data_IF_520266891087
#
_entry.id   IF_520266891087
#
_cell.length_a   1.000
_cell.length_b   1.000
_cell.length_c   1.000
_cell.angle_alpha   90.00
_cell.angle_beta   90.00
_cell.angle_gamma   90.00
#
_symmetry.space_group_name_H-M   'P 1'
#
loop_
_entity.id
_entity.type
_entity.pdbx_description
1 polymer ?
#
# COMPACT_ATOMS: atom_id res chain seq x y z
N UNK A 1 -13.45 -8.67 31.76
CA UNK A 1 -12.08 -8.62 31.55
C UNK A 1 -11.31 -9.94 32.78
N UNK A 2 -11.92 -8.75 33.88
CA UNK A 2 -10.85 -9.46 35.02
C UNK A 2 -11.88 -10.62 35.57
N UNK A 3 -12.99 -11.17 35.35
CA UNK A 3 -13.27 -12.41 35.59
C UNK A 3 -12.84 -13.82 34.70
N UNK A 4 -11.97 -12.77 33.64
CA UNK A 4 -11.05 -14.39 32.81
C UNK A 4 -10.36 -14.57 33.28
N UNK A 5 -9.12 -13.60 33.96
CA UNK A 5 -8.19 -13.83 34.50
C UNK A 5 -8.00 -14.43 35.45
N UNK A 6 -9.35 -14.27 36.35
CA UNK A 6 -9.87 -15.02 37.38
C UNK A 6 -10.00 -16.69 37.17
N UNK A 7 -10.78 -16.66 36.25
CA UNK A 7 -10.70 -18.36 35.51
C UNK A 7 -9.99 -19.00 35.42
N UNK A 8 -8.99 -17.90 34.26
CA UNK A 8 -7.24 -18.96 34.16
C UNK A 8 -6.75 -19.03 35.04
N UNK A 9 -7.12 -18.13 36.25
CA UNK A 9 -5.82 -18.77 37.36
C UNK A 9 -6.59 -19.13 38.58
N UNK A 10 -7.86 -20.27 38.14
CA UNK A 10 -8.78 -21.36 38.99
C UNK A 10 -9.31 -22.68 38.05
N UNK A 11 -8.94 -22.45 37.01
CA UNK A 11 -9.27 -23.49 36.00
C UNK A 11 -9.29 -23.98 35.02
N UNK A 12 -7.31 -23.17 34.34
CA UNK A 12 -6.61 -23.56 33.45
C UNK A 12 -5.62 -24.55 33.88
N UNK A 13 -5.26 -25.82 33.53
CA UNK A 13 -4.64 -26.67 33.80
C UNK A 13 -3.05 -26.59 33.69
N UNK A 14 -2.58 -25.16 33.40
CA UNK A 14 -1.20 -25.29 33.59
C UNK A 14 -1.10 -23.69 34.45
N UNK A 15 -2.23 -22.57 34.11
CA UNK A 15 -1.68 -21.61 34.81
C UNK A 15 -2.59 -21.45 36.10
N UNK A 16 -2.93 -22.60 36.77
CA UNK A 16 -4.08 -22.99 37.84
C UNK A 16 -2.63 -23.21 38.87
N UNK A 17 -2.00 -23.86 38.28
CA UNK A 17 -0.72 -24.68 39.31
C UNK A 17 0.70 -23.50 39.63
N UNK A 18 0.71 -22.37 39.12
CA UNK A 18 1.60 -21.48 39.64
C UNK A 18 1.30 -20.51 40.67
N UNK A 19 1.41 -19.94 41.65
CA UNK A 19 1.71 -19.12 42.53
C UNK A 19 1.18 -17.51 41.68
N UNK A 20 0.17 -17.30 41.21
CA UNK A 20 0.24 -15.78 40.67
C UNK A 20 -0.83 -15.05 42.04
N UNK A 21 -0.34 -13.07 41.55
CA UNK A 21 -1.08 -12.60 42.65
C UNK A 21 -1.18 -11.53 41.83
N UNK A 22 -3.03 -11.08 41.25
CA UNK A 22 -2.78 -9.83 40.54
C UNK A 22 -3.47 -8.81 41.69
N UNK A 23 -1.87 -7.80 41.50
CA UNK A 23 -1.80 -6.79 42.76
C UNK A 23 -2.30 -5.43 41.67
N UNK A 24 -2.12 -5.23 40.45
CA UNK A 24 -2.62 -3.71 39.58
C UNK A 24 -2.53 -4.84 38.34
N UNK A 25 -4.18 -4.16 37.84
CA UNK A 25 -4.43 -4.57 36.46
C UNK A 25 -4.48 -4.32 35.31
N UNK A 26 -4.35 -2.45 35.53
CA UNK A 26 -4.77 -0.99 35.00
C UNK A 26 -4.43 -1.38 33.30
N UNK A 27 -2.82 -1.16 33.23
CA UNK A 27 -2.18 -1.42 32.52
C UNK A 27 -2.38 -2.71 31.61
N UNK A 28 -2.60 -3.86 31.70
CA UNK A 28 -3.10 -5.00 31.28
C UNK A 28 -3.79 -4.95 30.59
N UNK A 29 -5.20 -4.50 31.09
CA UNK A 29 -6.59 -4.25 30.94
C UNK A 29 -6.53 -3.25 29.63
N UNK A 30 -5.72 -2.38 29.69
CA UNK A 30 -5.58 -0.97 28.70
C UNK A 30 -4.51 -1.91 27.48
N UNK A 31 -3.38 -2.64 28.22
CA UNK A 31 -2.93 -3.01 26.70
C UNK A 31 -3.69 -4.15 25.56
N UNK A 32 -4.44 -4.44 26.72
CA UNK A 32 -5.64 -5.61 25.91
C UNK A 32 -6.68 -4.78 24.97
N UNK A 33 -6.67 -3.42 25.21
CA UNK A 33 -7.86 -2.81 24.55
C UNK A 33 -9.40 -3.34 24.59
N UNK A 34 -9.49 -4.21 25.41
CA UNK A 34 -11.28 -4.51 25.33
C UNK A 34 -11.13 -6.50 25.62
N UNK A 35 -10.37 -6.29 24.42
CA UNK A 35 -9.96 -8.51 23.55
C UNK A 35 -9.47 -9.16 24.99
N UNK A 36 -10.50 -10.15 25.01
CA UNK A 36 -10.27 -10.98 25.54
C UNK A 36 -9.26 -12.48 25.61
N UNK A 37 -8.83 -12.47 24.12
CA UNK A 37 -7.66 -13.17 23.66
C UNK A 37 -6.20 -12.41 24.04
N UNK A 38 -6.18 -10.97 23.31
CA UNK A 38 -5.39 -10.57 23.83
C UNK A 38 -4.64 -10.53 25.14
N UNK A 39 -6.30 -10.30 26.02
CA UNK A 39 -5.37 -9.70 27.19
C UNK A 39 -5.00 -11.07 27.87
N UNK A 40 -5.22 -12.51 27.89
CA UNK A 40 -5.06 -13.91 28.24
C UNK A 40 -3.42 -14.03 27.64
N UNK A 41 -3.26 -14.00 26.55
CA UNK A 41 -1.93 -14.05 25.62
C UNK A 41 -0.99 -13.19 26.70
N UNK A 42 -1.05 -12.02 26.93
CA UNK A 42 -0.31 -10.65 27.52
C UNK A 42 0.08 -11.29 28.89
N UNK A 43 -1.21 -11.81 29.72
CA UNK A 43 -1.37 -12.06 30.70
C UNK A 43 -0.26 -13.83 30.93
N UNK A 44 -0.46 -14.33 29.90
CA UNK A 44 0.44 -15.59 29.88
C UNK A 44 2.18 -15.58 29.63
N UNK A 45 2.25 -14.65 28.58
CA UNK A 45 3.36 -13.96 28.22
C UNK A 45 4.07 -13.68 29.61
N UNK A 46 3.36 -12.52 30.93
CA UNK A 46 3.75 -12.41 31.71
C UNK A 46 4.39 -13.10 32.91
N UNK A 47 3.32 -14.04 33.28
CA UNK A 47 3.67 -15.06 33.62
C UNK A 47 4.74 -16.14 34.15
N UNK A 48 4.99 -16.44 32.67
CA UNK A 48 5.85 -17.46 31.94
C UNK A 48 7.18 -17.20 31.82
N UNK A 49 7.28 -15.22 32.06
CA UNK A 49 9.14 -14.54 32.24
C UNK A 49 9.36 -14.42 33.09
N UNK A 50 8.61 -14.56 34.04
CA UNK A 50 9.12 -14.17 35.03
C UNK A 50 9.08 -15.39 36.25
N UNK A 51 9.74 -15.71 37.76
CA UNK A 51 10.27 -16.57 38.42
C UNK A 51 8.93 -16.66 39.58
N UNK A 52 8.39 -17.74 39.95
CA UNK A 52 7.00 -17.71 40.58
C UNK A 52 8.10 -17.39 42.69
N UNK A 53 6.83 -16.67 43.14
CA UNK A 53 5.58 -16.04 42.77
C UNK A 53 5.14 -14.97 42.21
N UNK A 54 4.71 -14.65 40.86
CA UNK A 54 4.37 -13.73 40.12
C UNK A 54 3.74 -13.22 40.67
N UNK A 55 3.81 -11.87 40.82
CA UNK A 55 3.33 -10.64 40.94
C UNK A 55 3.26 -9.30 40.08
N UNK A 56 1.70 -9.71 39.83
CA UNK A 56 1.22 -8.66 38.33
C UNK A 56 1.34 -7.84 39.14
N UNK A 57 2.04 -6.40 38.73
CA UNK A 57 2.14 -4.96 38.89
C UNK A 57 1.82 -4.51 37.33
N UNK A 58 1.64 -3.06 37.53
CA UNK A 58 0.85 -2.24 36.33
C UNK A 58 3.05 -1.89 35.84
N UNK A 59 3.99 -1.19 36.88
CA UNK A 59 5.85 -1.88 36.66
C UNK A 59 6.05 -3.08 36.05
N UNK A 60 5.42 -4.28 36.24
CA UNK A 60 5.99 -5.44 35.73
C UNK A 60 5.28 -5.77 34.48
N UNK A 61 4.01 -5.39 34.06
CA UNK A 61 3.74 -5.41 32.93
C UNK A 61 4.24 -4.55 32.07
N UNK A 62 4.87 -2.95 32.26
CA UNK A 62 5.41 -2.37 31.53
C UNK A 62 6.59 -2.89 30.99
N UNK A 63 7.63 -3.23 32.36
CA UNK A 63 8.50 -3.81 31.61
C UNK A 63 8.71 -5.04 30.31
N UNK A 64 7.71 -6.00 31.07
CA UNK A 64 7.47 -6.88 29.94
C UNK A 64 6.79 -6.71 28.48
N UNK A 65 6.09 -5.56 28.36
CA UNK A 65 5.67 -5.49 27.32
C UNK A 65 6.89 -4.56 26.21
N UNK A 66 7.29 -3.41 27.09
CA UNK A 66 8.12 -2.83 26.69
C UNK A 66 9.46 -4.04 26.11
N UNK A 67 9.92 -4.84 26.64
CA UNK A 67 11.00 -5.82 25.90
C UNK A 67 10.85 -6.32 25.02
N UNK A 68 9.20 -6.88 25.10
CA UNK A 68 8.87 -7.23 23.40
C UNK A 68 8.21 -6.73 22.54
N UNK A 69 8.21 -5.18 23.00
CA UNK A 69 7.97 -3.82 21.74
C UNK A 69 9.44 -3.66 21.63
N UNK A 70 10.53 -3.36 22.27
CA UNK A 70 11.84 -3.54 21.99
C UNK A 70 12.73 -4.45 20.54
N UNK A 71 11.34 -5.28 20.63
CA UNK A 71 11.86 -6.45 19.27
C UNK A 71 11.13 -5.70 18.07
N UNK A 72 9.93 -5.26 17.85
CA UNK A 72 9.16 -4.80 16.59
C UNK A 72 9.26 -3.28 17.15
N UNK A 73 10.19 -2.65 16.89
CA UNK A 73 10.43 -0.96 17.49
C UNK A 73 8.79 -0.30 15.93
N UNK A 74 7.67 -0.18 16.57
CA UNK A 74 7.04 0.35 15.44
C UNK A 74 7.48 2.25 14.90
N UNK A 75 7.94 2.55 16.10
CA UNK A 75 8.54 3.89 16.11
C UNK A 75 9.70 4.06 15.70
N UNK A 76 10.25 3.28 15.37
CA UNK A 76 12.19 3.58 15.08
C UNK A 76 12.57 2.73 13.73
N UNK A 77 13.85 2.47 13.44
CA UNK A 77 14.56 2.32 12.14
C UNK A 77 14.14 1.20 11.60
N UNK A 78 13.80 0.03 12.96
CA UNK A 78 13.09 -1.52 12.75
C UNK A 78 11.86 -1.51 11.59
N UNK A 79 11.02 -0.60 11.99
CA UNK A 79 9.86 -0.32 11.41
C UNK A 79 9.97 -0.47 9.80
N UNK A 80 10.84 0.96 9.37
CA UNK A 80 11.20 0.99 7.90
C UNK A 80 12.08 0.45 7.26
N UNK A 81 12.72 -0.55 8.24
CA UNK A 81 13.61 -1.59 7.31
C UNK A 81 12.75 -2.40 6.79
N UNK A 82 11.93 -3.23 7.93
CA UNK A 82 11.47 -4.28 7.51
C UNK A 82 10.21 -3.88 6.42
N UNK A 83 9.06 -2.71 6.57
CA UNK A 83 8.33 -2.45 5.05
C UNK A 83 9.21 -2.29 3.75
N UNK A 84 10.68 -1.33 4.32
CA UNK A 84 11.49 -1.31 2.96
C UNK A 84 11.82 -2.72 2.21
N UNK A 85 12.12 -3.23 3.41
CA UNK A 85 12.84 -4.61 2.91
C UNK A 85 11.42 -5.76 2.28
N UNK A 86 9.97 -5.62 2.43
CA UNK A 86 8.93 -5.77 1.90
C UNK A 86 8.46 -5.41 0.50
N UNK A 87 8.76 -4.17 0.40
CA UNK A 87 8.40 -3.75 -0.45
C UNK A 87 9.53 -4.01 -1.93
N UNK A 88 10.57 -4.24 -1.14
CA UNK A 88 11.84 -4.64 -2.54
C UNK A 88 11.64 -6.07 -2.48
N UNK A 89 10.88 -6.65 -1.87
CA UNK A 89 11.16 -8.51 -2.04
C UNK A 89 9.97 -8.30 -3.34
N UNK A 90 9.15 -7.94 -3.06
CA UNK A 90 8.06 -8.06 -4.05
C UNK A 90 8.28 -7.05 -5.52
N UNK A 91 8.73 -6.02 -5.27
CA UNK A 91 9.49 -5.22 -6.50
C UNK A 91 10.48 -6.57 -7.26
N UNK A 92 11.53 -6.94 -6.62
CA UNK A 92 12.22 -8.16 -6.72
C UNK A 92 11.85 -9.45 -7.26
N UNK A 93 10.87 -9.77 -7.16
CA UNK A 93 9.33 -10.55 -7.81
C UNK A 93 9.91 -12.07 -6.83
N UNK A 94 10.47 -11.87 -5.53
CA UNK A 94 10.82 -12.83 -4.28
C UNK A 94 9.03 -13.14 -3.77
N UNK A 95 8.81 -13.88 -3.55
CA UNK A 95 7.10 -14.15 -3.09
C UNK A 95 7.67 -14.53 -1.42
N UNK A 96 8.79 -15.53 -1.68
CA UNK A 96 9.25 -15.99 -0.02
C UNK A 96 9.57 -15.23 1.01
N UNK A 97 10.39 -13.98 0.50
CA UNK A 97 11.44 -12.86 1.11
C UNK A 97 10.44 -12.13 1.49
N UNK A 98 9.27 -11.55 0.51
CA UNK A 98 7.85 -11.08 0.73
C UNK A 98 6.97 -11.33 1.68
N UNK A 99 6.56 -12.97 1.85
CA UNK A 99 6.15 -13.49 2.97
C UNK A 99 6.91 -13.61 4.48
N UNK A 100 8.06 -13.63 4.24
CA UNK A 100 9.11 -13.66 5.47
C UNK A 100 8.89 -11.90 5.85
N UNK A 101 8.97 -11.15 5.17
CA UNK A 101 9.05 -9.84 5.84
C UNK A 101 7.27 -9.49 6.22
N UNK A 102 6.49 -9.78 5.67
CA UNK A 102 4.60 -10.28 5.84
C UNK A 102 4.76 -10.25 7.13
N UNK A 103 5.08 -11.69 7.64
CA UNK A 103 4.81 -12.42 8.64
C UNK A 103 5.94 -11.63 9.83
N UNK A 104 6.89 -11.51 9.76
CA UNK A 104 7.48 -10.39 10.71
C UNK A 104 6.73 -9.38 10.74
N UNK A 105 6.34 -8.42 9.86
CA UNK A 105 5.17 -7.31 10.13
C UNK A 105 3.87 -7.87 11.39
N UNK A 106 3.54 -8.83 10.87
CA UNK A 106 1.80 -8.99 11.35
C UNK A 106 2.48 -9.74 12.63
N UNK A 107 3.54 -10.48 12.64
CA UNK A 107 4.03 -10.71 14.58
C UNK A 107 4.45 -9.56 15.13
N UNK A 108 5.43 -8.41 14.46
CA UNK A 108 5.28 -7.46 15.60
C UNK A 108 4.08 -6.65 15.70
N UNK A 109 2.75 -6.62 15.23
CA UNK A 109 1.98 -6.49 15.72
C UNK A 109 1.16 -5.32 14.72
N UNK A 110 1.95 -4.70 13.39
CA UNK A 110 1.65 -3.43 12.54
C UNK A 110 -0.03 -3.39 12.20
N UNK A 111 -0.28 -2.78 11.99
CA UNK A 111 -1.45 -2.06 11.23
C UNK A 111 -1.67 -2.94 10.16
N UNK A 112 -2.49 -3.83 9.99
CA UNK A 112 -2.53 -4.70 8.60
C UNK A 112 -3.35 -3.61 7.06
N UNK A 113 -4.40 -2.20 8.03
CA UNK A 113 -4.17 -1.44 6.87
C UNK A 113 -3.19 -0.69 6.81
N UNK A 114 -2.52 -0.73 7.43
CA UNK A 114 -0.59 -0.14 6.92
C UNK A 114 -0.25 -0.82 5.96
N UNK A 115 -0.32 -2.26 6.21
CA UNK A 115 0.35 -2.94 4.98
C UNK A 115 -0.19 -2.91 3.68
N UNK A 116 -1.46 -3.04 4.02
CA UNK A 116 -2.44 -3.19 2.74
C UNK A 116 -1.96 -1.66 2.25
N UNK A 117 -2.51 -0.33 2.93
CA UNK A 117 -1.89 0.73 1.93
C UNK A 117 -0.32 0.87 0.88
N UNK A 118 0.48 0.06 1.69
CA UNK A 118 1.63 0.20 0.71
C UNK A 118 1.69 -1.02 -0.14
N UNK A 119 0.95 -2.06 -0.17
CA UNK A 119 0.51 -2.59 -1.34
C UNK A 119 -0.07 -2.12 -2.39
N UNK A 120 -1.28 -1.00 -1.97
CA UNK A 120 -1.78 -0.06 -3.15
C UNK A 120 -0.83 0.39 -4.11
N UNK A 121 -0.07 1.29 -3.27
CA UNK A 121 1.33 2.07 -4.03
C UNK A 121 1.65 1.28 -4.80
N UNK A 122 2.28 -0.13 -4.35
CA UNK A 122 3.31 -0.89 -5.10
C UNK A 122 2.47 -1.21 -6.32
N UNK A 123 1.04 -1.73 -6.29
CA UNK A 123 0.45 -1.90 -7.24
C UNK A 123 0.64 -1.16 -8.82
N UNK A 124 0.94 0.41 -8.21
CA UNK A 124 0.73 0.92 -9.54
C UNK A 124 2.31 1.58 -9.51
N UNK A 125 2.80 1.49 -8.46
CA UNK A 125 4.44 2.08 -8.25
C UNK A 125 5.25 0.66 -9.53
N UNK A 126 4.92 -0.68 -9.08
CA UNK A 126 6.03 -1.72 -9.60
C UNK A 126 5.40 -2.46 -10.21
N UNK A 127 4.20 -2.51 -10.79
CA UNK A 127 3.54 -3.43 -11.62
C UNK A 127 3.07 -2.67 -12.50
N UNK A 128 2.09 -1.53 -12.45
CA UNK A 128 1.99 -1.04 -13.07
C UNK A 128 0.65 -1.19 -14.15
N UNK A 129 0.90 -0.66 -15.36
CA UNK A 129 -0.06 -1.39 -16.67
C UNK A 129 0.38 -2.48 -16.84
N UNK A 130 1.72 -2.91 -16.42
CA UNK A 130 1.86 -4.39 -17.12
C UNK A 130 1.01 -6.07 -16.85
N UNK A 131 0.18 -5.21 -15.33
CA UNK A 131 -1.04 -5.96 -14.62
C UNK A 131 -1.74 -5.06 -14.20
N UNK A 132 -2.57 -4.26 -15.20
CA UNK A 132 -3.63 -3.25 -14.46
C UNK A 132 -4.32 -4.07 -13.34
N UNK A 133 -4.59 -5.26 -13.15
CA UNK A 133 -5.05 -6.40 -12.34
C UNK A 133 -4.74 -5.89 -11.08
N UNK A 134 -3.55 -5.95 -10.44
CA UNK A 134 -2.79 -6.07 -9.45
C UNK A 134 -3.37 -4.59 -8.48
N UNK A 135 -3.55 -3.34 -9.12
CA UNK A 135 -4.42 -2.18 -8.45
C UNK A 135 -5.86 -2.34 -8.00
N UNK A 136 -6.52 -3.86 -8.60
CA UNK A 136 -7.93 -3.96 -8.37
C UNK A 136 -7.25 -5.28 -7.33
N UNK A 137 -6.71 -5.75 -7.65
CA UNK A 137 -6.29 -7.04 -6.28
C UNK A 137 -6.12 -6.22 -4.84
N UNK A 138 -4.96 -5.13 -4.98
CA UNK A 138 -4.88 -4.58 -3.77
C UNK A 138 -5.24 -3.45 -3.24
N UNK A 139 -6.53 -3.11 -4.14
CA UNK A 139 -7.84 -1.98 -3.15
C UNK A 139 -8.37 -3.24 -2.80
N UNK A 140 -9.29 -4.27 -3.42
CA UNK A 140 -9.90 -5.14 -2.87
C UNK A 140 -9.45 -5.71 -1.42
N UNK A 141 -8.08 -6.14 -1.20
CA UNK A 141 -7.27 -6.43 -0.31
C UNK A 141 -7.44 -5.32 0.99
N UNK A 142 -7.22 -4.30 0.17
CA UNK A 142 -7.28 -3.26 1.66
C UNK A 142 -8.76 -2.66 2.01
N UNK A 143 -9.73 -3.09 1.39
CA UNK A 143 -10.65 -3.19 1.67
C UNK A 143 -11.35 -4.39 2.65
N UNK A 144 -11.27 -5.56 2.47
CA UNK A 144 -11.13 -6.73 2.97
C UNK A 144 -10.70 -6.63 4.35
N UNK A 145 -8.71 -6.39 4.21
CA UNK A 145 -8.21 -6.09 6.07
C UNK A 145 -8.70 -5.34 6.62
N UNK A 146 -9.70 -3.92 6.68
CA UNK A 146 -10.21 -3.36 6.80
C UNK A 146 -11.39 -3.57 7.87
N UNK A 147 -12.15 -4.54 6.87
CA UNK A 147 -13.43 -5.15 7.95
C UNK A 147 -13.47 -6.62 8.52
N UNK A 148 -12.08 -6.81 8.27
CA UNK A 148 -11.95 -8.26 8.97
C UNK A 148 -11.08 -8.05 10.04
N UNK A 149 -10.38 -7.56 10.13
CA UNK A 149 -8.75 -7.24 11.34
C UNK A 149 -8.14 -8.90 11.07
N UNK A 150 -7.19 -8.71 12.37
CA UNK A 150 -6.20 -9.73 12.85
C UNK A 150 -6.90 -10.63 13.28
N UNK A 151 -6.86 -12.23 13.42
CA UNK A 151 -5.88 -12.33 13.06
C UNK A 151 -5.85 -12.74 11.42
N UNK A 152 -6.90 -13.28 10.92
CA UNK A 152 -7.32 -13.81 9.75
C UNK A 152 -6.65 -12.48 8.13
N UNK A 153 -6.89 -11.73 8.61
CA UNK A 153 -6.31 -10.62 7.05
C UNK A 153 -4.74 -11.01 6.90
N UNK A 154 -4.17 -12.11 7.80
CA UNK A 154 -2.80 -12.74 7.14
C UNK A 154 -2.89 -13.12 6.12
N UNK A 155 -4.36 -14.00 5.88
CA UNK A 155 -4.32 -14.93 4.76
C UNK A 155 -4.83 -14.02 3.53
N UNK A 156 -6.05 -13.11 3.62
CA UNK A 156 -5.80 -12.01 2.53
C UNK A 156 -4.16 -11.46 2.45
N UNK A 157 -3.62 -10.56 3.36
CA UNK A 157 -2.48 -10.02 2.90
C UNK A 157 -1.28 -11.08 2.45
N UNK A 158 -1.24 -12.34 2.34
CA UNK A 158 -0.77 -13.32 2.09
C UNK A 158 -0.91 -13.44 0.59
N UNK A 159 -1.90 -14.34 0.06
CA UNK A 159 -3.12 -14.13 -1.43
C UNK A 159 -2.31 -12.86 -2.32
N UNK A 160 -2.74 -11.43 -1.95
CA UNK A 160 -2.22 -10.04 -2.32
C UNK A 160 -0.74 -10.34 -2.50
N UNK A 161 0.45 -10.19 -1.29
CA UNK A 161 1.81 -10.42 -1.39
C UNK A 161 2.20 -11.28 -3.00
N UNK A 162 1.63 -13.01 -2.69
CA UNK A 162 2.35 -13.33 -3.93
C UNK A 162 1.69 -13.40 -5.43
N UNK A 163 0.69 -12.59 -5.52
CA UNK A 163 -0.01 -12.59 -6.43
C UNK A 163 0.79 -11.03 -7.09
N UNK A 164 1.11 -10.07 -6.63
CA UNK A 164 1.91 -9.05 -6.90
C UNK A 164 3.46 -9.45 -6.82
N UNK A 165 3.91 -10.31 -6.25
CA UNK A 165 5.40 -10.99 -6.28
C UNK A 165 5.44 -11.38 -7.63
N UNK A 166 4.17 -12.25 -8.04
CA UNK A 166 4.66 -13.17 -9.42
C UNK A 166 3.82 -12.04 -11.13
N UNK A 167 3.41 -10.81 -10.42
CA UNK A 167 2.97 -10.28 -11.53
C UNK A 167 4.04 -9.52 -12.39
N UNK A 168 4.03 -9.32 -13.75
CA UNK A 168 4.77 -8.31 -14.75
C UNK A 168 4.93 -7.08 -14.22
N UNK A 169 6.44 -6.65 -13.83
CA UNK A 169 7.01 -5.36 -13.51
C UNK A 169 6.92 -4.20 -14.45
N UNK A 170 6.14 -3.11 -14.21
CA UNK A 170 6.58 -2.04 -14.54
C UNK A 170 6.16 -0.78 -13.91
N UNK A 171 6.96 -0.12 -14.28
CA UNK A 171 7.20 1.52 -13.58
C UNK A 171 7.21 2.67 -13.97
N UNK A 172 6.34 2.15 -15.56
CA UNK A 172 6.11 3.24 -16.85
C UNK A 172 5.47 4.91 -16.43
N UNK A 173 4.39 4.55 -15.52
CA UNK A 173 3.31 5.29 -15.74
C UNK A 173 3.77 6.10 -14.42
N UNK A 174 4.89 5.32 -13.31
CA UNK A 174 4.98 6.54 -12.36
C UNK A 174 6.50 6.96 -12.78
N UNK A 175 7.35 6.58 -13.32
CA UNK A 175 8.30 7.32 -14.35
C UNK A 175 7.57 8.56 -15.13
N UNK A 176 6.81 8.12 -15.79
CA UNK A 176 6.00 9.36 -16.73
C UNK A 176 4.97 10.35 -15.65
N UNK A 177 4.37 10.56 -15.10
CA UNK A 177 3.75 11.13 -13.83
C UNK A 177 4.85 11.96 -13.21
N UNK A 178 6.08 11.88 -12.83
CA UNK A 178 7.23 12.35 -12.32
C UNK A 178 7.88 13.34 -13.04
N UNK A 179 8.26 12.83 -14.71
CA UNK A 179 8.91 13.52 -15.58
C UNK A 179 7.63 14.65 -16.21
N UNK A 180 6.58 14.36 -15.86
CA UNK A 180 5.36 15.33 -16.04
C UNK A 180 5.39 16.24 -15.53
N UNK A 181 5.43 16.12 -13.52
CA UNK A 181 5.08 17.26 -13.00
C UNK A 181 6.70 17.66 -12.88
N UNK A 182 7.81 17.20 -13.26
CA UNK A 182 9.17 18.25 -13.37
C UNK A 182 8.80 19.18 -14.28
N UNK A 183 8.45 18.64 -15.44
CA UNK A 183 8.06 19.59 -16.65
C UNK A 183 7.79 20.64 -16.53
N UNK A 184 6.49 20.61 -15.41
CA UNK A 184 5.34 21.56 -15.03
C UNK A 184 6.21 22.86 -14.36
N UNK A 185 7.14 22.11 -13.21
CA UNK A 185 8.20 23.16 -12.12
C UNK A 185 8.74 24.15 -13.48
N UNK A 186 9.36 23.38 -14.66
CA UNK A 186 10.48 23.79 -15.26
C UNK A 186 10.39 25.22 -16.49
N UNK A 187 8.47 24.34 -16.69
CA UNK A 187 8.07 25.52 -17.82
C UNK A 187 7.06 26.42 -17.24
N UNK A 188 6.50 26.33 -15.66
CA UNK A 188 5.44 27.27 -15.48
C UNK A 188 4.06 26.66 -16.02
N UNK A 189 3.31 27.48 -16.00
CA UNK A 189 1.91 27.61 -16.12
C UNK A 189 1.93 28.51 -17.92
N UNK A 190 2.37 26.66 -18.86
CA UNK A 190 2.10 26.75 -20.61
C UNK A 190 0.86 26.88 -20.39
N UNK A 191 0.12 27.87 -21.38
CA UNK A 191 -1.18 27.69 -22.10
C UNK A 191 -2.14 26.78 -22.60
N UNK A 192 -2.84 26.09 -22.41
CA UNK A 192 -3.96 25.15 -23.06
C UNK A 192 -3.99 25.77 -24.58
N UNK A 193 -3.94 25.01 -25.88
CA UNK A 193 -3.86 25.20 -26.64
C UNK A 193 -5.38 25.78 -27.43
N UNK A 194 -5.18 26.86 -27.93
CA UNK A 194 -7.07 27.03 -28.37
C UNK A 194 -8.20 26.13 -28.70
N UNK A 195 -7.79 25.26 -29.32
CA UNK A 195 -8.47 24.05 -30.40
C UNK A 195 -8.76 23.28 -28.81
N UNK A 196 -8.59 23.03 -27.59
CA UNK A 196 -8.86 22.16 -26.84
C UNK A 196 -9.13 23.66 -25.67
N UNK A 197 -9.47 24.48 -25.99
CA UNK A 197 -10.62 25.61 -24.57
C UNK A 197 -11.81 25.29 -24.65
N UNK A 198 -12.59 25.45 -23.31
CA UNK A 198 -14.18 25.35 -23.40
C UNK A 198 -14.71 26.64 -24.04
N UNK A 199 -15.49 26.50 -24.45
CA UNK A 199 -15.95 27.87 -25.09
C UNK A 199 -17.32 27.98 -24.31
N UNK A 200 -18.01 27.96 -23.38
CA UNK A 200 -19.25 28.29 -22.38
C UNK A 200 -20.17 29.48 -23.44
N UNK A 201 -18.96 30.48 -23.09
CA UNK A 201 -19.24 32.28 -23.68
C UNK A 201 -19.69 32.61 -25.03
N UNK A 202 -20.12 33.63 -25.35
CA UNK A 202 -20.36 33.90 -27.25
C UNK A 202 -19.02 34.63 -26.90
N UNK A 203 -18.08 35.19 -26.29
CA UNK A 203 -16.90 36.33 -26.68
C UNK A 203 -15.58 35.23 -26.13
N UNK A 204 -16.12 33.85 -25.66
CA UNK A 204 -15.01 32.46 -26.03
C UNK A 204 -15.24 32.21 -27.15
N UNK A 205 -15.99 31.92 -27.49
CA UNK A 205 -16.00 31.32 -29.41
C UNK A 205 -15.79 32.70 -29.76
N UNK A 206 -16.33 33.93 -30.31
CA UNK A 206 -15.49 34.98 -30.92
C UNK A 206 -13.76 35.15 -30.80
N UNK A 207 -13.49 34.99 -29.50
CA UNK A 207 -12.48 34.50 -29.12
C UNK A 207 -11.25 33.24 -30.02
N UNK A 208 -11.98 32.42 -30.75
CA UNK A 208 -11.80 31.24 -31.56
C UNK A 208 -11.36 29.82 -30.16
N UNK A 209 -12.15 29.78 -29.13
CA UNK A 209 -11.75 28.87 -28.24
C UNK A 209 -12.65 27.84 -28.89
N UNK A 210 -11.74 26.83 -28.78
CA UNK A 210 -12.57 25.35 -29.46
C UNK A 210 -12.89 25.40 -30.24
N UNK A 211 -12.27 26.05 -31.34
CA UNK A 211 -12.20 25.87 -33.09
C UNK A 211 -11.59 25.09 -33.37
N UNK A 212 -11.90 24.27 -34.37
CA UNK A 212 -11.01 23.37 -34.79
C UNK A 212 -10.80 22.04 -34.07
N UNK A 213 -11.33 22.10 -32.74
CA UNK A 213 -11.11 20.88 -32.54
C UNK A 213 -11.68 19.62 -33.23
N UNK A 214 -10.78 18.76 -33.68
CA UNK A 214 -11.46 17.83 -33.49
C UNK A 214 -12.07 16.54 -32.95
N UNK A 215 -13.11 16.02 -33.26
CA UNK A 215 -13.53 15.02 -32.03
C UNK A 215 -13.26 13.57 -32.63
N UNK A 216 -12.74 13.14 -32.01
CA UNK A 216 -11.62 11.55 -32.31
C UNK A 216 -12.97 10.49 -33.06
N UNK A 217 -13.75 10.49 -32.04
CA UNK A 217 -15.34 9.93 -32.58
C UNK A 217 -15.96 9.70 -33.59
N UNK A 218 -15.82 10.78 -34.60
CA UNK A 218 -16.02 11.22 -35.90
C UNK A 218 -14.55 10.57 -36.73
N UNK A 219 -13.97 10.63 -36.76
CA UNK A 219 -12.78 10.05 -37.47
C UNK A 219 -12.61 8.49 -37.63
N UNK A 220 -12.45 7.87 -38.74
CA UNK A 220 -11.82 6.29 -38.51
C UNK A 220 -11.04 5.81 -37.21
N UNK A 221 -11.44 4.39 -36.93
CA UNK A 221 -10.53 4.03 -35.54
C UNK A 221 -10.94 5.09 -34.25
N UNK A 222 -11.84 6.06 -34.44
CA UNK A 222 -11.90 6.57 -33.20
C UNK A 222 -10.32 7.65 -32.76
N UNK A 223 -9.43 8.02 -33.70
CA UNK A 223 -8.42 9.10 -33.95
C UNK A 223 -8.62 9.84 -34.86
N UNK A 224 -8.10 10.91 -34.21
CA UNK A 224 -7.09 12.39 -35.29
C UNK A 224 -5.87 12.62 -34.68
N UNK A 225 -5.23 12.66 -36.04
CA UNK A 225 -4.28 13.74 -35.39
C UNK A 225 -4.28 14.98 -34.86
N UNK A 226 -4.21 15.55 -34.06
CA UNK A 226 -3.59 16.87 -33.61
C UNK A 226 -2.84 16.96 -32.26
N UNK A 227 -2.72 18.63 -31.91
CA UNK A 227 -1.88 18.60 -30.63
C UNK A 227 -2.86 19.04 -29.77
N UNK A 228 -2.30 18.19 -28.67
CA UNK A 228 -2.57 18.61 -27.07
C UNK A 228 -2.08 18.82 -26.40
N UNK A 229 -0.41 18.63 -26.28
CA UNK A 229 0.40 19.71 -25.23
C UNK A 229 0.49 20.88 -26.22
N UNK A 230 1.32 21.95 -25.38
CA UNK A 230 1.26 23.41 -25.32
C UNK A 230 2.71 23.18 -26.14
N UNK A 231 2.46 24.28 -27.14
CA UNK A 231 3.72 24.32 -28.24
C UNK A 231 4.66 24.47 -27.98
N UNK A 232 5.04 24.91 -27.06
CA UNK A 232 6.54 25.04 -26.24
C UNK A 232 7.03 23.62 -26.10
N UNK A 233 6.06 22.32 -25.76
CA UNK A 233 6.71 20.99 -25.48
C UNK A 233 5.87 19.97 -26.49
N UNK A 234 5.70 20.66 -27.30
CA UNK A 234 4.88 19.77 -28.47
C UNK A 234 6.28 18.67 -29.36
N UNK A 235 5.47 17.18 -29.38
CA UNK A 235 6.34 16.19 -29.78
C UNK A 235 7.17 15.70 -28.29
N UNK A 236 7.04 16.32 -27.39
CA UNK A 236 7.47 15.78 -26.09
C UNK A 236 7.01 14.59 -25.19
N UNK A 237 8.01 13.14 -25.81
CA UNK A 237 7.64 12.00 -25.00
C UNK A 237 7.67 12.21 -23.56
N UNK A 238 6.53 12.13 -23.01
CA UNK A 238 6.35 12.11 -21.27
C UNK A 238 6.00 10.29 -21.23
N UNK A 239 5.47 9.61 -21.75
CA UNK A 239 5.32 8.22 -21.45
C UNK A 239 6.09 7.43 -22.73
N UNK A 240 6.90 6.33 -22.02
CA UNK A 240 7.02 5.60 -22.42
C UNK A 240 6.85 3.90 -22.00
N UNK A 241 5.80 2.85 -22.26
CA UNK A 241 5.53 2.16 -22.47
C UNK A 241 6.97 1.11 -21.97
N UNK A 242 6.89 0.27 -20.96
CA UNK A 242 7.93 -0.40 -20.39
C UNK A 242 7.96 -1.99 -21.82
N UNK A 243 9.20 -2.88 -21.52
CA UNK A 243 9.41 -4.05 -22.34
C UNK A 243 8.75 -5.40 -21.62
N UNK A 244 7.51 -5.18 -21.62
CA UNK A 244 6.59 -6.05 -21.04
C UNK A 244 5.76 -6.45 -21.87
N UNK A 245 5.08 -7.77 -22.36
CA UNK A 245 4.06 -8.43 -23.67
C UNK A 245 2.88 -7.48 -22.94
N UNK A 246 2.32 -6.79 -22.07
CA UNK A 246 1.25 -5.95 -21.87
C UNK A 246 1.09 -4.38 -22.67
N UNK A 247 2.46 -3.97 -22.35
CA UNK A 247 2.77 -2.41 -22.34
C UNK A 247 3.33 -2.57 -23.89
N UNK A 248 3.79 -3.40 -24.48
CA UNK A 248 4.05 -3.91 -25.69
C UNK A 248 2.88 -3.43 -27.17
N UNK A 249 2.33 -3.60 -25.97
CA UNK A 249 1.04 -3.72 -27.15
C UNK A 249 0.52 -2.60 -27.43
N UNK A 250 0.95 -1.65 -26.18
CA UNK A 250 0.45 -0.43 -25.84
C UNK A 250 1.18 0.52 -26.77
N UNK A 251 2.74 0.12 -26.80
CA UNK A 251 4.00 0.58 -27.86
C UNK A 251 3.45 0.78 -29.29
N UNK A 252 2.70 -0.42 -29.37
CA UNK A 252 2.82 -1.07 -30.54
C UNK A 252 1.69 0.09 -31.39
N UNK A 253 0.54 0.42 -30.18
CA UNK A 253 -0.34 1.04 -30.84
C UNK A 253 -0.46 2.51 -30.74
N UNK A 254 0.70 2.78 -30.11
CA UNK A 254 0.55 4.19 -29.94
C UNK A 254 1.91 4.73 -31.15
N UNK A 255 2.79 4.04 -31.34
CA UNK A 255 3.37 3.46 -32.69
C UNK A 255 2.59 4.22 -34.03
N UNK A 256 1.76 3.06 -34.62
CA UNK A 256 0.57 3.32 -35.41
C UNK A 256 -0.13 4.50 -35.30
N UNK A 257 -1.16 5.21 -34.16
CA UNK A 257 -1.50 6.57 -34.12
C UNK A 257 -0.54 7.68 -34.01
N UNK A 258 0.42 7.77 -33.41
CA UNK A 258 1.73 8.77 -33.41
C UNK A 258 2.54 8.97 -34.12
N UNK A 259 2.81 7.48 -35.07
CA UNK A 259 3.52 7.82 -36.30
C UNK A 259 4.91 7.77 -35.29
N UNK A 260 5.69 8.91 -36.16
CA UNK A 260 6.92 9.35 -35.61
C UNK A 260 7.10 10.50 -34.70
N UNK A 261 5.77 11.13 -34.35
CA UNK A 261 5.33 12.31 -33.84
C UNK A 261 6.50 12.37 -32.12
N UNK A 262 6.25 10.82 -31.46
CA UNK A 262 6.95 10.85 -29.80
C UNK A 262 7.96 10.01 -30.16
N UNK A 263 8.32 9.46 -31.23
CA UNK A 263 9.48 7.91 -31.22
C UNK A 263 9.27 7.36 -30.73
N UNK A 264 8.20 6.39 -30.75
CA UNK A 264 7.78 5.01 -29.87
C UNK A 264 8.28 4.00 -30.95
#
# INVERSE_FOLDING_TARGET
>A
LLALLDRAMLKDDVISKKNITLKETDLLLQYSGGDARKLLNIFELLINSVKEPVIVTNDLVQENIQANLVRYDKTGEQHYDIISAFIKSIRGSDPNAALYWLARMIDGGEDVKFIARRLLILSSEDIGNANPTALIMANNTFQAVSIIGNPESRIILAQCVVYLANSAKSNSSYIAIDKALQMVKDTGNLSVPLHLRNAPTKLMKDLGYGDNYKYSHNYANGFVAQEFLPTEIENTKIYEPSNNQRENVFRETLKKRWKGKYGY
#
